data_IF_465412724171
#
_entry.id   IF_465412724171
#
_cell.length_a   1.000
_cell.length_b   1.000
_cell.length_c   1.000
_cell.angle_alpha   90.00
_cell.angle_beta   90.00
_cell.angle_gamma   90.00
#
_symmetry.space_group_name_H-M   'P 1'
#
loop_
_entity.id
_entity.type
_entity.pdbx_description
1 polymer ?
#
# COMPACT_ATOMS: atom_id res chain seq x y z
N UNK A 1 -11.22 -14.89 -11.51
CA UNK A 1 -10.36 -14.74 -13.26
C UNK A 1 -10.04 -13.44 -13.33
N UNK A 2 -10.48 -12.35 -12.05
CA UNK A 2 -10.18 -10.96 -13.26
C UNK A 2 -9.07 -9.91 -12.91
N UNK A 3 -8.13 -9.98 -11.74
CA UNK A 3 -7.19 -9.52 -11.76
C UNK A 3 -5.67 -9.49 -12.37
N UNK A 4 -5.86 -10.24 -13.35
CA UNK A 4 -4.32 -10.52 -14.22
C UNK A 4 -4.44 -9.40 -15.15
N UNK A 5 -5.69 -8.47 -15.68
CA UNK A 5 -5.93 -8.02 -17.02
C UNK A 5 -5.65 -6.12 -16.55
N UNK A 6 -6.09 -6.27 -15.00
CA UNK A 6 -5.72 -4.98 -14.76
C UNK A 6 -4.44 -4.55 -14.42
N UNK A 7 -3.39 -5.01 -14.01
CA UNK A 7 -2.22 -4.89 -14.08
C UNK A 7 -1.21 -5.04 -15.54
N UNK A 8 -1.91 -5.84 -15.95
CA UNK A 8 -1.19 -6.10 -17.38
C UNK A 8 -1.70 -4.65 -18.65
N UNK A 9 -2.97 -4.40 -18.20
CA UNK A 9 -3.63 -3.54 -19.07
C UNK A 9 -2.63 -2.15 -18.55
N UNK A 10 -2.88 -1.84 -17.18
CA UNK A 10 -2.17 -0.56 -16.78
C UNK A 10 -0.27 -0.67 -17.22
N UNK A 11 0.40 -2.10 -17.00
CA UNK A 11 1.59 -1.87 -17.47
C UNK A 11 1.69 -1.51 -19.11
N UNK A 12 1.07 -2.26 -19.86
CA UNK A 12 1.16 -1.90 -21.24
C UNK A 12 0.31 -0.24 -21.47
N UNK A 13 -0.31 0.36 -21.10
CA UNK A 13 -0.58 1.47 -20.98
C UNK A 13 0.53 2.67 -20.84
N UNK A 14 0.94 2.69 -19.37
CA UNK A 14 2.36 3.21 -18.98
C UNK A 14 3.79 2.75 -20.17
N UNK A 15 3.89 1.48 -20.42
CA UNK A 15 5.06 1.11 -21.88
C UNK A 15 4.78 1.92 -22.52
N UNK A 16 3.59 2.21 -23.10
CA UNK A 16 2.99 2.70 -24.23
C UNK A 16 3.07 4.50 -24.47
N UNK A 17 2.67 5.05 -23.09
CA UNK A 17 3.11 6.44 -22.70
C UNK A 17 4.24 6.42 -22.54
N UNK A 18 5.01 5.64 -22.31
CA UNK A 18 6.84 5.90 -22.27
C UNK A 18 7.11 5.90 -23.26
N UNK A 19 7.27 5.03 -24.22
CA UNK A 19 7.76 4.87 -25.64
C UNK A 19 7.16 5.94 -26.05
N UNK A 20 5.97 6.04 -26.38
CA UNK A 20 5.38 7.21 -26.94
C UNK A 20 6.02 8.86 -26.84
N UNK A 21 6.53 9.21 -25.32
CA UNK A 21 6.78 10.23 -24.78
C UNK A 21 8.41 10.11 -25.27
N UNK A 22 8.95 8.80 -25.18
CA UNK A 22 10.72 8.56 -26.00
C UNK A 22 10.60 9.01 -27.31
N UNK A 23 9.63 8.28 -28.27
CA UNK A 23 9.70 8.52 -29.43
C UNK A 23 9.54 10.24 -29.51
N UNK A 24 8.17 11.13 -29.16
CA UNK A 24 7.99 12.16 -29.02
C UNK A 24 9.15 13.21 -29.03
N UNK A 25 9.92 12.74 -27.72
CA UNK A 25 11.26 13.50 -27.41
C UNK A 25 12.32 13.39 -28.53
N UNK A 26 12.76 12.24 -29.01
CA UNK A 26 13.59 12.10 -30.28
C UNK A 26 12.59 11.78 -31.68
N UNK A 27 12.02 12.42 -32.24
CA UNK A 27 10.95 13.03 -32.90
C UNK A 27 11.23 14.37 -33.04
N UNK A 28 10.50 15.48 -31.95
CA UNK A 28 10.94 16.63 -31.58
C UNK A 28 12.55 16.97 -31.68
N UNK A 29 13.65 16.12 -30.82
CA UNK A 29 14.86 16.59 -31.14
C UNK A 29 15.02 16.27 -32.62
N UNK A 30 14.72 15.31 -33.44
CA UNK A 30 15.15 15.34 -35.06
C UNK A 30 14.37 16.93 -35.26
N UNK A 31 13.63 16.85 -35.40
CA UNK A 31 12.74 18.09 -35.86
C UNK A 31 13.25 20.06 -35.16
N UNK A 32 14.09 19.67 -34.04
CA UNK A 32 14.67 20.99 -33.21
C UNK A 32 15.67 20.85 -34.26
N UNK A 33 16.52 19.78 -34.00
CA UNK A 33 17.75 20.00 -34.98
C UNK A 33 17.92 20.40 -36.32
N UNK A 34 16.50 19.81 -36.98
CA UNK A 34 16.30 20.14 -38.88
C UNK A 34 15.86 21.65 -38.97
N UNK A 35 15.05 22.03 -37.73
CA UNK A 35 14.67 23.96 -38.26
C UNK A 35 15.94 24.34 -37.72
N UNK A 36 16.79 23.69 -36.40
CA UNK A 36 18.18 24.68 -36.14
C UNK A 36 18.88 25.05 -36.97
N UNK A 37 19.27 23.93 -37.88
CA UNK A 37 20.29 23.75 -38.96
C UNK A 37 19.33 24.62 -40.42
N UNK A 38 18.20 24.94 -40.07
CA UNK A 38 17.91 25.37 -41.33
C UNK A 38 17.46 27.23 -41.09
N UNK A 39 17.28 27.76 -40.01
CA UNK A 39 18.01 28.55 -39.11
C UNK A 39 18.76 29.37 -39.04
N UNK A 40 20.37 28.44 -39.40
CA UNK A 40 21.46 28.90 -39.08
C UNK A 40 21.96 29.13 -40.43
N UNK A 41 21.21 29.27 -41.35
CA UNK A 41 21.90 29.46 -42.58
C UNK A 41 21.46 30.70 -42.98
N UNK A 42 20.91 31.50 -42.42
CA UNK A 42 19.70 33.21 -42.30
C UNK A 42 20.11 34.12 -42.00
N UNK A 43 20.76 33.98 -40.56
CA UNK A 43 20.45 35.20 -39.26
C UNK A 43 21.85 35.54 -39.44
N UNK A 44 22.36 36.61 -39.07
CA UNK A 44 23.63 37.05 -38.89
C UNK A 44 24.30 37.11 -37.30
N UNK A 45 25.07 36.75 -36.58
CA UNK A 45 25.25 36.31 -35.20
C UNK A 45 24.97 37.77 -34.19
N UNK A 46 23.70 36.92 -33.47
CA UNK A 46 23.13 37.82 -32.82
C UNK A 46 22.89 37.06 -31.28
N UNK A 47 23.31 36.79 -30.48
CA UNK A 47 23.53 36.16 -29.35
C UNK A 47 22.60 35.32 -29.02
N UNK A 48 22.70 33.89 -29.60
CA UNK A 48 21.77 32.60 -29.76
C UNK A 48 22.13 32.51 -28.08
N UNK A 49 20.86 32.36 -27.55
CA UNK A 49 20.59 32.08 -26.13
C UNK A 49 20.11 30.92 -26.14
N UNK A 50 21.50 29.79 -26.02
CA UNK A 50 21.84 28.52 -26.35
C UNK A 50 20.36 28.04 -25.40
N UNK A 51 19.91 27.18 -25.96
CA UNK A 51 18.69 26.24 -25.29
C UNK A 51 19.84 24.88 -24.63
N UNK A 52 20.63 24.72 -24.32
CA UNK A 52 22.09 23.97 -24.28
C UNK A 52 22.86 24.36 -22.75
N UNK A 53 21.72 24.87 -22.05
CA UNK A 53 22.55 25.19 -20.50
C UNK A 53 22.25 23.45 -19.88
N UNK A 54 23.65 23.12 -19.46
CA UNK A 54 23.87 21.89 -19.13
C UNK A 54 22.66 21.35 -18.07
N UNK A 55 22.22 21.92 -17.44
CA UNK A 55 20.91 21.95 -16.37
C UNK A 55 19.87 21.82 -17.00
N UNK A 56 19.13 21.69 -18.03
CA UNK A 56 18.10 21.38 -18.89
C UNK A 56 17.49 19.76 -19.02
N UNK A 57 18.78 19.07 -19.49
CA UNK A 57 18.42 17.73 -19.11
C UNK A 57 17.95 17.20 -17.88
N UNK A 58 18.86 17.33 -16.92
CA UNK A 58 18.73 16.86 -15.21
C UNK A 58 17.26 17.63 -14.80
N UNK A 59 17.23 18.92 -15.07
CA UNK A 59 15.99 19.67 -14.70
C UNK A 59 14.65 18.85 -14.92
N UNK A 60 14.77 18.83 -16.30
CA UNK A 60 13.43 17.89 -17.02
C UNK A 60 13.43 16.01 -16.33
N UNK A 61 14.33 15.53 -16.22
CA UNK A 61 14.33 14.13 -15.44
C UNK A 61 13.44 14.43 -14.09
N UNK A 62 14.03 15.45 -13.24
CA UNK A 62 13.48 15.63 -11.83
C UNK A 62 12.20 15.68 -11.92
N UNK A 63 12.14 16.46 -12.78
CA UNK A 63 10.00 16.94 -13.31
C UNK A 63 9.49 16.09 -13.58
N UNK A 64 9.85 14.80 -14.55
CA UNK A 64 9.49 13.81 -14.94
C UNK A 64 9.04 12.77 -13.55
N UNK A 65 10.01 12.45 -13.14
CA UNK A 65 10.24 11.37 -11.72
C UNK A 65 9.86 12.28 -10.85
N UNK A 66 9.43 13.52 -10.64
CA UNK A 66 8.72 14.31 -9.63
C UNK A 66 7.13 13.59 -9.60
N UNK A 67 6.40 13.97 -11.31
CA UNK A 67 4.99 13.30 -11.36
C UNK A 67 5.27 12.38 -12.00
N UNK A 68 5.91 11.58 -12.11
CA UNK A 68 5.50 10.31 -11.74
C UNK A 68 5.68 9.48 -10.32
N UNK A 69 6.13 10.54 -8.97
CA UNK A 69 5.84 9.94 -7.86
C UNK A 69 4.60 10.73 -7.72
N UNK A 70 3.71 11.77 -8.06
CA UNK A 70 2.72 12.20 -7.99
C UNK A 70 1.28 11.39 -8.14
N UNK A 71 2.14 11.03 -9.89
CA UNK A 71 1.00 10.02 -10.06
C UNK A 71 0.64 8.38 -9.28
N UNK A 72 2.30 8.15 -9.46
CA UNK A 72 1.76 6.38 -8.17
C UNK A 72 0.92 7.30 -6.64
N UNK A 73 0.97 8.10 -6.30
CA UNK A 73 0.44 8.44 -5.16
C UNK A 73 -0.62 9.16 -5.51
N UNK A 74 -1.60 9.30 -6.14
CA UNK A 74 -2.84 9.80 -6.75
C UNK A 74 -3.12 8.21 -6.91
N UNK A 75 -3.17 7.22 -8.25
CA UNK A 75 -3.91 6.40 -7.80
C UNK A 75 -3.63 5.35 -6.55
N UNK A 76 -2.79 5.58 -5.76
CA UNK A 76 -2.78 4.43 -4.80
C UNK A 76 -3.55 4.64 -3.88
N UNK A 77 -3.56 5.79 -3.66
CA UNK A 77 -5.24 6.23 -2.54
C UNK A 77 -6.05 6.60 -3.37
N UNK A 78 -6.46 6.76 -4.31
CA UNK A 78 -8.00 6.69 -5.03
C UNK A 78 -8.39 6.04 -5.73
N UNK A 79 -7.51 4.64 -5.83
CA UNK A 79 -7.60 3.32 -6.79
C UNK A 79 -7.35 2.23 -5.60
N UNK A 80 -7.27 1.96 -3.94
CA UNK A 80 -6.52 0.79 -3.91
C UNK A 80 -7.46 -0.39 -4.19
N UNK A 81 -6.63 -1.57 -3.68
CA UNK A 81 -7.17 -2.69 -4.26
C UNK A 81 -8.60 -3.15 -3.32
N UNK A 82 -9.55 -3.65 -4.08
CA UNK A 82 -10.44 -4.16 -3.67
C UNK A 82 -10.27 -5.40 -2.39
N UNK A 83 -11.33 -5.60 -1.14
CA UNK A 83 -10.65 -6.53 -0.11
C UNK A 83 -11.20 -7.28 -1.05
N UNK A 84 -9.84 -8.76 -0.28
CA UNK A 84 -9.98 -9.96 -1.01
C UNK A 84 -11.10 -10.51 0.06
N UNK A 85 -11.00 -11.80 -0.71
CA UNK A 85 -12.32 -12.81 -0.85
C UNK A 85 -11.72 -13.96 0.62
N UNK A 86 -10.75 -13.75 1.02
CA UNK A 86 -9.74 -14.01 1.95
C UNK A 86 -10.24 -13.78 3.23
N UNK A 87 -10.66 -12.47 3.38
CA UNK A 87 -10.89 -11.85 4.34
C UNK A 87 -12.29 -12.06 5.48
N UNK A 88 -12.70 -12.56 6.57
CA UNK A 88 -13.60 -12.94 7.11
C UNK A 88 -13.62 -14.09 7.84
N UNK A 89 -14.50 -14.91 8.80
CA UNK A 89 -14.28 -16.03 9.18
C UNK A 89 -14.71 -17.24 8.27
N UNK A 90 -13.43 -18.21 8.13
CA UNK A 90 -14.24 -19.78 7.68
C UNK A 90 -14.02 -20.49 8.34
N UNK A 91 -15.07 -21.59 8.31
CA UNK A 91 -15.26 -22.45 9.25
C UNK A 91 -14.67 -22.64 10.52
N UNK A 92 -15.48 -21.14 11.13
CA UNK A 92 -14.86 -21.06 12.37
C UNK A 92 -13.48 -20.25 12.65
N UNK A 93 -12.59 -20.04 11.82
CA UNK A 93 -11.65 -19.88 12.12
C UNK A 93 -10.87 -18.30 11.00
N UNK A 94 -10.18 -17.43 11.74
CA UNK A 94 -9.66 -16.53 10.49
C UNK A 94 -8.43 -17.63 9.18
N UNK A 95 -8.47 -16.91 7.92
CA UNK A 95 -7.96 -17.50 7.37
C UNK A 95 -6.31 -17.60 7.41
N UNK A 96 -5.66 -18.50 6.99
CA UNK A 96 -4.52 -18.43 7.14
C UNK A 96 -3.99 -17.15 6.19
N UNK A 97 -2.14 -17.22 6.45
CA UNK A 97 -1.49 -16.16 5.32
C UNK A 97 -1.35 -16.84 4.91
N UNK A 98 -0.95 -15.99 3.06
CA UNK A 98 -0.66 -16.18 1.71
C UNK A 98 1.59 -16.44 1.86
N UNK A 99 1.60 -16.90 0.97
CA UNK A 99 3.11 -17.49 0.74
C UNK A 99 3.88 -15.76 0.71
N UNK A 100 3.33 -14.27 0.67
CA UNK A 100 4.11 -13.40 0.36
C UNK A 100 4.21 -13.21 2.16
N UNK A 101 5.73 -12.91 2.62
CA UNK A 101 5.76 -12.17 3.37
C UNK A 101 5.24 -11.15 4.46
N UNK A 102 4.03 -10.90 4.02
CA UNK A 102 3.32 -9.48 3.88
C UNK A 102 2.01 -9.72 5.06
N UNK A 103 2.39 -10.94 6.07
CA UNK A 103 0.90 -11.16 6.41
C UNK A 103 1.38 -11.92 7.79
N UNK A 104 0.92 -11.33 8.82
CA UNK A 104 0.73 -12.11 9.91
C UNK A 104 -0.18 -12.68 10.73
N UNK A 105 -0.33 -13.86 11.53
CA UNK A 105 -1.66 -14.75 11.58
C UNK A 105 -1.27 -15.25 12.96
N UNK A 106 -2.33 -16.01 14.08
CA UNK A 106 -2.21 -16.08 15.26
C UNK A 106 -2.57 -17.90 15.18
N UNK A 107 -3.45 -18.24 13.77
CA UNK A 107 -3.66 -19.34 13.72
C UNK A 107 -2.46 -19.93 12.48
N UNK A 108 -1.60 -19.51 12.80
CA UNK A 108 -0.90 -19.92 11.29
C UNK A 108 0.70 -20.51 11.94
N UNK A 109 0.78 -21.50 11.89
CA UNK A 109 2.46 -22.22 12.47
C UNK A 109 3.64 -22.01 11.51
N UNK A 110 3.65 -21.02 10.48
CA UNK A 110 5.06 -21.11 9.74
C UNK A 110 5.64 -19.88 10.35
N UNK A 111 6.92 -20.37 10.53
CA UNK A 111 7.71 -18.63 11.47
C UNK A 111 7.74 -17.37 10.97
N UNK A 112 7.00 -17.36 9.51
CA UNK A 112 7.50 -16.09 8.96
C UNK A 112 5.96 -15.09 9.21
N UNK A 113 4.97 -16.26 9.52
CA UNK A 113 3.53 -15.29 9.86
C UNK A 113 3.34 -15.53 10.67
N UNK A 114 3.37 -16.64 11.73
CA UNK A 114 3.09 -16.97 12.92
C UNK A 114 3.07 -15.32 13.94
N UNK A 115 2.62 -15.29 14.49
CA UNK A 115 2.41 -13.89 15.51
C UNK A 115 1.58 -14.15 17.25
N UNK A 116 1.49 -14.30 18.26
CA UNK A 116 1.08 -14.51 19.06
C UNK A 116 -0.36 -13.94 19.07
N UNK A 117 -1.47 -15.01 19.53
CA UNK A 117 -3.05 -14.62 20.17
C UNK A 117 -3.02 -13.37 21.22
N UNK A 118 -3.51 -12.52 21.29
CA UNK A 118 -3.54 -11.79 22.33
C UNK A 118 -4.24 -12.76 23.83
N UNK A 119 -3.76 -12.58 24.70
CA UNK A 119 -4.59 -13.22 26.06
C UNK A 119 -5.08 -12.21 26.79
N UNK A 120 -5.89 -12.11 27.59
CA UNK A 120 -6.37 -11.69 28.96
C UNK A 120 -6.59 -12.48 30.37
N UNK A 121 -5.86 -11.70 31.09
CA UNK A 121 -6.29 -12.41 32.14
C UNK A 121 -7.34 -12.30 33.42
N UNK A 122 -8.56 -11.32 32.72
CA UNK A 122 -9.23 -10.59 33.79
C UNK A 122 -10.56 -12.00 33.66
N UNK A 123 -11.46 -11.85 34.87
CA UNK A 123 -12.73 -12.92 34.60
C UNK A 123 -13.95 -12.13 34.06
N UNK A 124 -13.70 -10.64 33.58
CA UNK A 124 -14.81 -10.11 32.65
C UNK A 124 -14.40 -10.70 31.11
N UNK A 125 -15.04 -11.09 30.37
CA UNK A 125 -15.47 -11.51 29.33
C UNK A 125 -14.93 -10.11 28.31
N UNK A 126 -13.90 -9.92 27.72
CA UNK A 126 -13.41 -9.29 26.58
C UNK A 126 -14.82 -9.14 25.33
N UNK A 127 -15.81 -7.91 25.64
CA UNK A 127 -16.02 -7.24 24.26
C UNK A 127 -15.24 -7.05 23.04
N UNK A 128 -16.04 -7.56 22.24
CA UNK A 128 -15.72 -7.05 20.80
C UNK A 128 -15.27 -5.32 20.34
N UNK A 129 -15.89 -4.57 21.58
CA UNK A 129 -16.30 -2.92 21.87
C UNK A 129 -14.91 -2.50 22.56
N UNK A 130 -14.70 -2.97 23.43
CA UNK A 130 -13.02 -3.11 24.00
C UNK A 130 -11.70 -2.80 22.32
N UNK A 131 -12.22 -3.84 21.83
CA UNK A 131 -11.26 -3.71 20.52
C UNK A 131 -11.21 -3.27 19.39
N UNK A 132 -12.63 -2.76 19.35
CA UNK A 132 -12.73 -1.52 18.55
C UNK A 132 -12.67 0.08 18.73
N UNK A 133 -12.44 0.04 20.22
CA UNK A 133 -12.59 1.36 20.79
C UNK A 133 -10.92 1.67 20.48
N UNK A 134 -9.72 0.70 20.79
CA UNK A 134 -8.78 0.39 20.39
C UNK A 134 -8.53 1.28 19.26
N UNK A 135 -8.74 -0.54 18.40
CA UNK A 135 -8.39 0.36 16.62
C UNK A 135 -8.72 1.32 16.09
N UNK A 136 -10.01 2.00 17.00
CA UNK A 136 -10.24 3.34 16.12
C UNK A 136 -9.53 4.43 17.25
N UNK A 137 -8.78 4.24 18.12
CA UNK A 137 -7.49 5.39 18.34
C UNK A 137 -6.26 5.10 17.45
N UNK A 138 -6.23 4.31 16.56
CA UNK A 138 -5.22 4.66 15.77
C UNK A 138 -5.07 5.38 14.43
N UNK A 139 -4.51 6.07 14.24
CA UNK A 139 -4.64 7.14 12.78
C UNK A 139 -4.53 6.28 11.55
N UNK A 140 -5.63 6.60 10.86
CA UNK A 140 -5.52 5.85 9.40
C UNK A 140 -6.55 4.93 9.42
N UNK A 141 -7.29 4.45 10.44
CA UNK A 141 -7.50 3.11 10.45
C UNK A 141 -9.18 3.57 10.18
N UNK A 142 -9.98 2.31 9.75
CA UNK A 142 -11.43 2.22 9.52
C UNK A 142 -11.83 0.87 9.72
N UNK A 143 -12.86 0.82 10.76
CA UNK A 143 -13.46 -0.15 11.04
C UNK A 143 -14.42 -0.72 9.80
N UNK A 144 -14.53 -1.92 9.26
CA UNK A 144 -15.52 -2.25 8.16
C UNK A 144 -16.67 -2.83 8.46
N UNK A 145 -16.65 -3.76 9.04
CA UNK A 145 -17.79 -4.53 9.84
C UNK A 145 -17.30 -5.38 10.99
N UNK A 146 -18.38 -5.59 11.82
CA UNK A 146 -18.50 -5.95 13.33
C UNK A 146 -19.41 -6.95 13.43
N UNK A 147 -18.84 -7.97 13.70
CA UNK A 147 -20.04 -9.20 13.85
C UNK A 147 -19.65 -10.02 15.27
N UNK A 148 -20.67 -9.64 16.01
CA UNK A 148 -20.51 -11.06 17.53
C UNK A 148 -19.42 -10.96 17.83
N UNK A 149 -18.47 -11.64 18.18
CA UNK A 149 -16.93 -11.60 18.34
C UNK A 149 -15.76 -11.39 17.31
N UNK A 150 -15.90 -10.69 16.34
CA UNK A 150 -15.57 -11.01 15.02
C UNK A 150 -15.40 -9.29 14.93
N UNK A 151 -14.04 -9.01 14.43
CA UNK A 151 -13.77 -7.44 13.84
C UNK A 151 -12.65 -7.40 12.84
N UNK A 152 -13.48 -6.56 11.73
CA UNK A 152 -12.81 -6.25 10.23
C UNK A 152 -12.56 -4.70 10.41
N UNK A 153 -10.80 -4.20 10.61
CA UNK A 153 -10.75 -3.11 10.37
C UNK A 153 -9.85 -3.03 9.28
N UNK A 154 -9.68 -2.03 8.55
CA UNK A 154 -8.40 -1.39 7.23
C UNK A 154 -7.55 -0.31 7.60
N UNK A 155 -6.49 -0.72 7.87
CA UNK A 155 -5.15 0.20 7.96
C UNK A 155 -4.26 1.05 6.79
N UNK A 156 -4.45 2.10 7.01
CA UNK A 156 -3.45 2.49 6.12
C UNK A 156 -2.12 3.27 6.15
N UNK A 157 -1.10 3.21 5.21
CA UNK A 157 0.09 3.48 5.55
C UNK A 157 0.27 5.45 4.86
N UNK A 158 1.06 5.76 5.85
CA UNK A 158 0.73 7.51 5.57
C UNK A 158 0.97 7.50 4.37
N UNK A 159 1.90 6.88 3.27
CA UNK A 159 2.87 7.51 2.14
C UNK A 159 1.96 7.44 1.41
N UNK A 160 1.90 6.10 1.42
CA UNK A 160 1.21 5.20 -0.98
C UNK A 160 -0.37 5.12 0.25
N UNK A 161 -0.49 5.06 0.93
CA UNK A 161 -2.08 4.64 1.64
C UNK A 161 -2.34 3.34 1.01
N UNK A 162 -1.18 2.05 1.58
CA UNK A 162 -1.34 0.96 1.13
C UNK A 162 -2.47 0.24 1.87
N UNK A 163 -3.39 0.07 1.96
CA UNK A 163 -4.62 -0.57 2.60
C UNK A 163 -3.81 -2.01 3.28
N UNK A 164 -4.25 -2.34 4.35
CA UNK A 164 -3.85 -4.04 5.30
C UNK A 164 -5.21 -4.21 6.07
N UNK A 165 -5.56 -5.33 5.80
CA UNK A 165 -6.89 -5.74 6.28
C UNK A 165 -6.37 -6.41 7.50
N UNK A 166 -6.96 -6.21 8.87
CA UNK A 166 -6.87 -5.88 10.01
C UNK A 166 -7.86 -6.84 10.56
N UNK A 167 -7.72 -8.42 11.28
CA UNK A 167 -9.16 -8.66 11.42
C UNK A 167 -8.83 -9.72 12.73
N UNK A 168 -9.92 -9.66 13.95
CA UNK A 168 -10.27 -9.91 14.98
C UNK A 168 -11.14 -11.18 15.51
N UNK A 169 -10.79 -12.36 15.77
CA UNK A 169 -11.68 -13.56 16.72
C UNK A 169 -11.82 -13.33 17.84
N UNK A 170 -12.48 -13.26 18.77
CA UNK A 170 -12.47 -13.21 20.11
C UNK A 170 -12.99 -14.62 20.45
N UNK A 171 -12.03 -15.63 20.90
CA UNK A 171 -12.62 -17.01 21.80
C UNK A 171 -12.62 -16.90 23.04
N UNK A 172 -13.78 -16.69 23.65
CA UNK A 172 -14.11 -16.43 25.14
C UNK A 172 -13.65 -17.60 26.07
N UNK A 173 -14.07 -18.89 25.17
CA UNK A 173 -13.66 -20.16 25.92
C UNK A 173 -12.59 -20.41 26.28
N UNK A 174 -11.10 -20.37 24.99
CA UNK A 174 -10.25 -20.08 25.45
C UNK A 174 -9.12 -18.95 26.08
N UNK A 175 -10.00 -17.59 26.05
CA UNK A 175 -9.70 -16.42 26.45
C UNK A 175 -8.39 -15.98 25.68
N UNK A 176 -8.55 -16.12 24.31
CA UNK A 176 -7.70 -15.66 23.59
C UNK A 176 -8.55 -14.94 22.46
N UNK A 177 -7.66 -13.97 21.50
CA UNK A 177 -7.85 -12.92 20.38
C UNK A 177 -7.06 -13.55 19.43
N UNK A 178 -7.84 -14.40 18.70
CA UNK A 178 -6.84 -14.75 17.32
C UNK A 178 -6.69 -13.06 16.51
N UNK A 179 -6.13 -13.48 15.68
CA UNK A 179 -5.24 -12.13 15.16
C UNK A 179 -5.20 -12.21 13.52
N UNK A 180 -5.37 -11.51 12.55
CA UNK A 180 -4.49 -11.59 11.34
C UNK A 180 -4.43 -10.42 10.73
N UNK A 181 -3.32 -10.00 10.37
CA UNK A 181 -2.93 -8.61 9.64
C UNK A 181 -2.21 -9.03 8.50
N UNK A 182 -2.83 -8.46 7.16
CA UNK A 182 -2.53 -8.78 6.09
C UNK A 182 -2.65 -7.96 4.85
N UNK A 183 -1.51 -7.71 3.93
CA UNK A 183 -1.76 -6.37 3.20
C UNK A 183 -2.18 -6.90 1.67
N UNK A 184 -2.99 -5.98 1.14
CA UNK A 184 -4.14 -6.03 0.16
C UNK A 184 -2.95 -5.80 -1.33
N UNK A 185 -1.73 -5.68 -1.61
CA UNK A 185 -0.58 -4.82 -2.29
C UNK A 185 0.70 -5.35 -2.20
N UNK A 186 1.50 -5.31 -2.81
CA UNK A 186 3.13 -5.61 -2.49
C UNK A 186 3.65 -7.15 -2.38
N UNK A 187 4.90 -7.46 -2.36
CA UNK A 187 5.30 -8.51 -1.96
C UNK A 187 5.78 -8.59 -0.59
N UNK A 188 6.61 -7.45 0.06
CA UNK A 188 6.58 -7.36 1.73
C UNK A 188 6.03 -6.23 2.25
N UNK A 189 6.03 -6.18 3.18
CA UNK A 189 5.60 -4.89 4.46
C UNK A 189 6.25 -4.54 5.08
N UNK A 190 7.80 -5.04 5.03
CA UNK A 190 8.86 -4.30 5.42
C UNK A 190 8.66 -4.57 7.16
N UNK A 191 7.45 -5.53 7.43
CA UNK A 191 7.25 -6.30 8.64
C UNK A 191 6.33 -5.12 9.26
N UNK A 192 5.49 -4.34 8.59
CA UNK A 192 4.93 -3.11 9.05
C UNK A 192 3.73 -3.82 10.32
N UNK A 193 3.18 -5.15 8.92
CA UNK A 193 2.00 -5.96 9.88
C UNK A 193 2.08 -6.46 11.39
N UNK A 194 3.46 -7.02 11.73
CA UNK A 194 3.85 -7.08 12.69
C UNK A 194 4.12 -6.46 13.92
N UNK A 195 4.59 -5.09 13.50
CA UNK A 195 4.82 -4.15 14.44
C UNK A 195 3.70 -3.65 14.83
N UNK A 196 2.82 -3.23 13.57
CA UNK A 196 1.28 -2.93 13.58
C UNK A 196 1.03 -3.91 15.19
N UNK A 197 1.09 -4.99 15.10
CA UNK A 197 0.18 -5.79 15.58
C UNK A 197 0.61 -6.12 17.38
N UNK A 198 1.69 -6.02 17.12
CA UNK A 198 2.80 -5.84 18.63
C UNK A 198 2.47 -4.87 19.22
N UNK A 199 2.01 -3.29 19.14
CA UNK A 199 1.82 -2.01 19.32
C UNK A 199 0.87 -2.35 19.91
N UNK A 200 -0.62 -2.70 19.28
CA UNK A 200 -1.82 -2.74 19.49
C UNK A 200 -1.91 -3.57 20.38
N UNK A 201 -1.00 -5.05 20.35
CA UNK A 201 -1.16 -6.28 21.91
C UNK A 201 -0.47 -5.41 23.37
N UNK A 202 0.82 -4.53 23.16
CA UNK A 202 0.80 -4.02 24.18
C UNK A 202 -0.28 -3.02 24.73
N UNK A 203 -0.95 -2.07 24.08
CA UNK A 203 -1.61 -1.25 24.84
C UNK A 203 -3.51 -2.04 24.58
N UNK A 204 -3.32 -3.09 24.08
CA UNK A 204 -4.61 -3.90 24.78
C UNK A 204 -4.08 -4.41 26.24
N UNK A 205 -3.04 -4.73 26.44
CA UNK A 205 -2.83 -5.25 27.82
C UNK A 205 -2.91 -3.99 28.78
N UNK A 206 -2.37 -3.38 28.40
CA UNK A 206 -2.62 -2.35 29.38
C UNK A 206 -4.42 -1.36 29.41
N UNK A 207 -4.84 -2.10 28.60
CA UNK A 207 -6.37 -1.70 28.80
C UNK A 207 -6.93 -2.89 29.52
N UNK A 208 -6.79 -4.09 29.31
CA UNK A 208 -7.08 -5.24 30.51
C UNK A 208 -6.83 -5.42 31.69
N UNK A 209 -5.66 -4.90 31.66
CA UNK A 209 -5.41 -5.27 33.43
C UNK A 209 -6.27 -4.08 33.87
N UNK A 210 -6.93 -2.90 33.47
CA UNK A 210 -7.25 -2.36 34.59
C UNK A 210 -8.51 -2.39 34.26
#
# INVERSE_FOLDING_TARGET
MHNKNYYTAVNIVFVNIYINFLLAVRINKIKIYSWINRTENNHSEGNRMSIEHPLFVPILIIVVVLFCFVLVLFFTRNFPPQKPRSVGIKAGSLELCGNKPNCVCSVDNRPNHMISPWNWAGSEAIGIEKIEALVNSFPRTKVISKSGNYLHAEFRTLIFGYVDDVEFLVDVDSKKIHIRSASRLGYSDLGANRSRMEKLSNQFTQIAEN
#
